data_IF_385110128463
#
_entry.id   IF_385110128463
#
_cell.length_a   1.000
_cell.length_b   1.000
_cell.length_c   1.000
_cell.angle_alpha   90.00
_cell.angle_beta   90.00
_cell.angle_gamma   90.00
#
_symmetry.space_group_name_H-M   'P 1'
#
loop_
_entity.id
_entity.type
_entity.pdbx_description
1 polymer ?
#
# COMPACT_ATOMS: atom_id res chain seq x y z
N UNK A 1 28.45 -37.29 8.17
CA UNK A 1 28.83 -36.04 7.52
C UNK A 1 29.36 -36.24 6.54
N UNK A 2 31.01 -36.88 6.25
CA UNK A 2 31.45 -36.90 4.49
C UNK A 2 30.68 -37.39 3.38
N UNK A 3 30.05 -38.05 3.28
CA UNK A 3 29.03 -38.38 2.16
C UNK A 3 28.32 -37.13 1.87
N UNK A 4 27.86 -36.45 2.99
CA UNK A 4 26.29 -35.65 2.35
C UNK A 4 27.27 -34.09 2.12
N UNK A 5 28.66 -33.69 2.44
CA UNK A 5 29.32 -32.87 2.08
C UNK A 5 29.95 -32.78 0.94
N UNK A 6 30.31 -33.97 0.25
CA UNK A 6 30.50 -34.43 -0.78
C UNK A 6 30.12 -34.38 -1.87
N UNK A 7 28.42 -34.12 -1.82
CA UNK A 7 27.50 -33.96 -2.71
C UNK A 7 27.64 -32.82 -3.13
N UNK A 8 26.79 -32.45 -4.55
CA UNK A 8 27.25 -31.06 -5.59
C UNK A 8 26.27 -30.13 -5.20
N UNK A 9 25.14 -30.73 -4.23
CA UNK A 9 23.89 -29.98 -3.73
C UNK A 9 24.53 -29.28 -2.14
N UNK A 10 25.60 -29.62 -2.16
CA UNK A 10 26.02 -28.96 -0.65
C UNK A 10 26.05 -27.23 -0.47
N UNK A 11 25.76 -26.74 0.99
CA UNK A 11 25.42 -25.60 0.95
C UNK A 11 26.62 -25.18 1.94
N UNK A 12 26.03 -25.78 3.34
CA UNK A 12 26.84 -25.03 4.33
C UNK A 12 26.37 -25.96 5.17
N UNK A 13 27.50 -26.50 6.50
CA UNK A 13 26.94 -27.19 8.16
C UNK A 13 27.21 -26.09 9.10
N UNK A 14 26.47 -26.70 10.13
CA UNK A 14 26.60 -26.25 11.29
C UNK A 14 26.92 -27.60 12.03
N UNK A 15 28.09 -27.10 13.04
CA UNK A 15 28.38 -27.95 13.86
C UNK A 15 28.28 -27.91 15.44
N UNK A 16 27.24 -28.42 15.93
CA UNK A 16 26.50 -27.73 17.61
C UNK A 16 27.68 -28.74 18.57
N UNK A 17 27.48 -29.76 18.10
CA UNK A 17 28.46 -30.32 19.31
C UNK A 17 29.51 -31.75 18.30
N UNK A 18 30.06 -32.26 19.30
CA UNK A 18 30.85 -33.46 18.81
C UNK A 18 30.15 -34.49 18.09
N UNK A 19 28.66 -34.90 18.35
CA UNK A 19 27.71 -35.87 17.93
C UNK A 19 26.09 -35.11 16.96
N UNK A 20 26.56 -33.58 16.97
CA UNK A 20 25.62 -32.67 16.32
C UNK A 20 25.88 -32.21 15.19
N UNK A 21 25.21 -32.41 13.94
CA UNK A 21 25.94 -31.50 13.07
C UNK A 21 24.78 -31.48 11.77
N UNK A 22 24.17 -30.45 11.46
CA UNK A 22 23.66 -29.97 10.66
C UNK A 22 23.92 -29.45 9.13
N UNK A 23 23.55 -30.49 8.55
CA UNK A 23 24.26 -30.03 6.75
C UNK A 23 22.97 -29.92 6.20
N UNK A 24 22.91 -28.45 5.40
CA UNK A 24 22.18 -27.91 4.45
C UNK A 24 22.56 -28.23 3.22
N UNK A 25 21.38 -28.84 2.67
CA UNK A 25 21.71 -29.07 0.82
C UNK A 25 20.83 -28.05 -0.26
N UNK A 26 21.22 -27.65 -1.32
CA UNK A 26 20.50 -27.46 -1.95
C UNK A 26 19.33 -28.05 -2.94
N UNK A 27 18.07 -27.74 -2.99
CA UNK A 27 17.02 -28.37 -3.69
C UNK A 27 17.89 -28.60 -5.25
N UNK A 28 17.70 -29.66 -5.57
CA UNK A 28 17.65 -29.97 -7.57
C UNK A 28 16.83 -30.18 -8.09
N UNK A 29 15.57 -30.39 -7.35
CA UNK A 29 14.55 -30.83 -7.85
C UNK A 29 13.32 -29.62 -7.44
N UNK A 30 12.64 -29.04 -7.77
CA UNK A 30 11.10 -28.35 -7.50
C UNK A 30 9.96 -28.59 -8.22
N UNK A 31 9.45 -29.49 -7.54
CA UNK A 31 8.13 -29.74 -8.18
C UNK A 31 7.20 -28.62 -7.87
N UNK A 32 6.40 -28.18 -9.05
CA UNK A 32 5.58 -27.13 -9.41
C UNK A 32 4.52 -27.48 -9.09
N UNK A 33 3.53 -28.56 -8.30
CA UNK A 33 2.19 -28.62 -8.51
C UNK A 33 0.78 -28.12 -7.84
N UNK A 34 1.65 -26.29 -7.73
CA UNK A 34 0.32 -25.38 -7.30
C UNK A 34 0.34 -24.91 -8.89
N UNK A 35 -1.59 -25.12 -8.68
CA UNK A 35 -1.82 -23.84 -9.76
C UNK A 35 -1.82 -22.37 -9.97
N UNK A 36 -0.76 -22.06 -10.20
CA UNK A 36 -0.52 -20.69 -10.31
C UNK A 36 -0.81 -20.10 -11.55
N UNK A 37 -1.26 -20.51 -12.55
CA UNK A 37 -2.16 -19.77 -13.73
C UNK A 37 -3.69 -19.68 -12.98
N UNK A 38 -4.28 -20.85 -12.35
CA UNK A 38 -5.17 -19.79 -11.25
C UNK A 38 -5.41 -18.99 -10.47
N UNK A 39 -4.01 -18.90 -9.75
CA UNK A 39 -3.58 -17.54 -8.83
C UNK A 39 -3.83 -16.28 -9.75
N UNK A 40 -3.16 -16.37 -10.77
CA UNK A 40 -2.84 -15.42 -12.22
C UNK A 40 -4.34 -14.52 -12.37
N UNK A 41 -5.23 -15.58 -13.01
CA UNK A 41 -6.47 -15.63 -13.14
C UNK A 41 -7.26 -14.93 -12.04
N UNK A 42 -7.28 -15.35 -10.90
CA UNK A 42 -7.83 -14.58 -9.75
C UNK A 42 -7.85 -13.45 -9.31
N UNK A 43 -6.49 -12.82 -9.80
CA UNK A 43 -5.79 -11.69 -9.21
C UNK A 43 -5.88 -10.77 -10.42
N UNK A 44 -6.35 -11.24 -11.41
CA UNK A 44 -6.71 -10.39 -13.17
C UNK A 44 -8.39 -10.41 -12.81
N UNK A 45 -9.12 -11.33 -12.05
CA UNK A 45 -10.43 -11.05 -11.98
C UNK A 45 -10.33 -9.62 -11.16
N UNK A 46 -9.84 -9.88 -9.80
CA UNK A 46 -9.80 -9.15 -8.96
C UNK A 46 -9.62 -8.03 -9.08
N UNK A 47 -9.01 -7.17 -10.08
CA UNK A 47 -8.15 -5.96 -10.88
C UNK A 47 -9.47 -5.62 -11.71
N UNK A 48 -10.17 -6.41 -12.23
CA UNK A 48 -11.06 -6.08 -13.25
C UNK A 48 -12.27 -5.76 -12.39
N UNK A 49 -12.66 -6.58 -11.28
CA UNK A 49 -13.88 -6.14 -10.11
C UNK A 49 -13.92 -4.60 -9.56
N UNK A 50 -12.31 -4.07 -8.97
CA UNK A 50 -11.86 -3.09 -8.98
C UNK A 50 -12.10 -2.10 -9.90
N UNK A 51 -11.86 -1.91 -10.99
CA UNK A 51 -11.70 -1.33 -11.92
C UNK A 51 -13.11 -0.66 -12.46
N UNK A 52 -13.75 -1.89 -12.88
CA UNK A 52 -15.50 -1.84 -12.54
C UNK A 52 -16.09 -0.91 -11.44
N UNK A 53 -15.84 -0.78 -10.27
CA UNK A 53 -16.24 -0.52 -9.18
C UNK A 53 -15.63 1.00 -9.78
N UNK A 54 -14.03 1.63 -9.59
CA UNK A 54 -13.93 2.83 -10.32
C UNK A 54 -14.41 3.46 -11.35
N UNK A 55 -14.32 3.34 -12.66
CA UNK A 55 -14.92 3.38 -13.99
C UNK A 55 -16.43 3.51 -13.78
N UNK A 56 -16.77 2.61 -13.61
CA UNK A 56 -18.12 1.99 -14.20
C UNK A 56 -19.53 2.57 -12.70
N UNK A 57 -18.65 2.32 -11.69
CA UNK A 57 -20.12 3.17 -10.51
C UNK A 57 -19.25 4.90 -9.97
N UNK A 58 -17.96 4.92 -9.52
CA UNK A 58 -17.16 6.51 -8.56
C UNK A 58 -17.04 7.02 -9.68
N UNK A 59 -16.52 7.39 -10.97
CA UNK A 59 -16.36 8.12 -11.56
C UNK A 59 -17.13 8.90 -12.33
N UNK A 60 -18.57 8.38 -12.85
CA UNK A 60 -19.43 8.90 -13.65
C UNK A 60 -20.83 9.02 -12.66
N UNK A 61 -20.94 8.28 -10.94
CA UNK A 61 -21.46 9.08 -9.90
C UNK A 61 -20.95 10.29 -9.21
N UNK A 62 -19.66 10.46 -9.04
CA UNK A 62 -18.85 11.68 -8.22
C UNK A 62 -17.84 12.07 -9.09
N UNK A 63 -18.28 13.04 -9.91
CA UNK A 63 -17.51 13.93 -10.79
C UNK A 63 -17.02 14.66 -9.94
N UNK A 64 -15.25 14.44 -10.25
CA UNK A 64 -14.24 15.10 -9.18
C UNK A 64 -14.26 14.37 -8.07
N UNK A 65 -14.53 13.09 -8.06
CA UNK A 65 -13.52 12.28 -6.80
C UNK A 65 -12.22 11.95 -7.12
N UNK A 66 -11.73 11.93 -6.00
CA UNK A 66 -9.73 11.88 -5.96
C UNK A 66 -9.79 10.34 -5.29
N UNK A 67 -8.91 9.87 -5.98
CA UNK A 67 -8.35 8.37 -5.24
C UNK A 67 -7.44 8.84 -4.47
N UNK A 68 -7.56 8.86 -2.82
CA UNK A 68 -6.10 9.01 -2.23
C UNK A 68 -5.03 7.98 -1.74
N UNK A 69 -5.87 6.67 -2.24
CA UNK A 69 -4.53 5.34 -2.48
C UNK A 69 -5.54 4.19 -2.83
N UNK A 70 -4.93 3.31 -3.28
CA UNK A 70 -5.19 1.92 -3.76
C UNK A 70 -4.50 0.79 -3.08
N UNK A 71 -4.94 -0.18 -2.74
CA UNK A 71 -4.17 -1.19 -2.15
C UNK A 71 -4.86 -3.02 -2.73
N UNK A 72 -4.71 -2.79 -4.16
CA UNK A 72 -5.11 -4.56 -4.39
C UNK A 72 -6.27 -4.74 -4.71
N UNK A 73 -7.17 -4.49 -3.40
CA UNK A 73 -8.27 -4.68 -3.18
C UNK A 73 -9.54 -4.12 -2.51
N UNK A 74 -8.60 -2.52 -2.24
CA UNK A 74 -9.11 -1.45 -1.15
C UNK A 74 -8.96 0.11 -2.33
N UNK A 75 -9.76 0.61 -2.30
CA UNK A 75 -9.56 2.22 -2.21
C UNK A 75 -9.77 2.78 -1.53
N UNK A 76 -9.49 4.43 -1.09
CA UNK A 76 -9.08 5.31 -0.49
C UNK A 76 -10.02 6.58 -1.28
N UNK A 77 -10.98 7.59 -1.03
CA UNK A 77 -11.07 8.74 -2.19
C UNK A 77 -11.81 10.01 -1.09
N UNK A 78 -11.60 10.51 -1.94
CA UNK A 78 -11.97 11.94 -0.96
C UNK A 78 -13.25 12.51 -2.26
N UNK A 79 -14.17 12.52 -1.56
CA UNK A 79 -15.54 12.36 -2.33
C UNK A 79 -16.18 13.96 -2.13
N UNK A 80 -16.19 14.82 -3.08
CA UNK A 80 -17.27 16.46 -2.90
C UNK A 80 -18.17 16.16 -3.07
N UNK A 81 -18.93 16.41 -2.07
CA UNK A 81 -20.75 15.74 -2.35
C UNK A 81 -21.24 16.72 -1.12
N UNK A 82 -22.40 17.34 -2.06
CA UNK A 82 -23.26 18.03 -0.71
C UNK A 82 -24.42 17.16 -0.40
N UNK A 83 -24.46 15.70 -0.15
CA UNK A 83 -24.95 15.30 0.49
C UNK A 83 -24.57 14.28 0.63
N UNK A 84 -25.28 13.36 1.99
CA UNK A 84 -24.73 12.05 2.80
C UNK A 84 -24.85 11.18 1.61
N UNK A 85 -23.21 10.80 1.62
CA UNK A 85 -22.64 9.70 0.39
C UNK A 85 -23.20 8.19 1.00
N UNK A 86 -23.26 8.05 2.17
CA UNK A 86 -23.60 6.71 2.59
C UNK A 86 -25.27 6.56 2.83
N UNK A 87 -26.06 7.51 2.75
CA UNK A 87 -27.37 7.21 2.02
C UNK A 87 -27.60 7.32 0.64
N UNK A 88 -26.97 7.72 0.19
CA UNK A 88 -26.59 7.46 -1.37
C UNK A 88 -25.58 5.86 -1.93
N UNK A 89 -24.98 5.71 -1.36
CA UNK A 89 -24.35 3.91 -0.93
C UNK A 89 -25.68 2.99 -0.85
N UNK A 90 -26.21 3.10 0.09
CA UNK A 90 -27.54 2.58 0.40
C UNK A 90 -28.48 2.10 -0.88
N UNK A 91 -28.57 3.70 -1.55
CA UNK A 91 -29.45 3.38 -3.08
C UNK A 91 -28.87 2.48 -3.76
N UNK A 92 -27.70 2.34 -3.57
CA UNK A 92 -26.90 0.91 -4.87
C UNK A 92 -26.44 -0.10 -4.40
N UNK A 93 -26.86 -0.48 -3.58
CA UNK A 93 -26.56 -1.59 -2.84
C UNK A 93 -26.07 -2.86 -3.96
N UNK A 94 -26.48 -2.82 -4.86
CA UNK A 94 -25.74 -3.89 -6.02
C UNK A 94 -24.02 -3.73 -5.87
N UNK A 95 -23.55 -2.70 -5.69
CA UNK A 95 -22.44 -2.38 -5.45
C UNK A 95 -21.67 -2.97 -3.91
N UNK A 96 -22.40 -2.73 -2.65
CA UNK A 96 -22.26 -2.51 -1.39
C UNK A 96 -22.81 -3.85 -0.67
N UNK A 97 -22.00 -4.11 0.27
CA UNK A 97 -21.63 -5.38 1.49
C UNK A 97 -22.14 -4.21 3.04
N UNK A 98 -23.15 -4.23 3.30
CA UNK A 98 -23.31 -3.21 4.62
C UNK A 98 -23.63 -3.96 5.63
N UNK A 99 -23.40 -5.58 6.11
CA UNK A 99 -23.23 -6.32 7.07
C UNK A 99 -22.30 -5.78 8.18
N UNK A 100 -21.03 -5.04 8.05
CA UNK A 100 -19.96 -4.73 9.08
C UNK A 100 -20.59 -3.37 9.49
N UNK A 101 -21.91 -2.52 9.09
CA UNK A 101 -22.26 -1.35 10.31
C UNK A 101 -22.54 -2.14 11.50
N UNK A 102 -22.96 -1.17 12.32
CA UNK A 102 -23.71 -1.31 13.78
C UNK A 102 -25.10 -1.66 13.49
N UNK A 103 -25.87 -2.65 14.51
CA UNK A 103 -27.17 -2.77 14.18
C UNK A 103 -27.89 -1.56 14.10
N UNK A 104 -28.03 -0.46 14.95
CA UNK A 104 -28.49 0.60 15.02
C UNK A 104 -28.55 1.92 13.61
N UNK A 105 -27.25 1.61 12.93
CA UNK A 105 -26.61 2.49 11.56
C UNK A 105 -27.91 1.73 10.80
N UNK A 106 -28.44 3.67 10.57
CA UNK A 106 -29.25 3.43 8.98
C UNK A 106 -29.07 2.46 7.57
N UNK A 107 -27.68 2.52 7.03
CA UNK A 107 -27.20 1.06 6.52
C UNK A 107 -26.52 -0.18 6.76
N UNK A 108 -27.31 -0.65 7.77
CA UNK A 108 -26.75 -1.63 8.32
C UNK A 108 -27.94 -2.72 7.40
N UNK A 109 -27.57 -3.71 7.24
CA UNK A 109 -27.97 -4.90 6.54
C UNK A 109 -27.10 -6.21 6.34
N UNK A 110 -27.59 -7.02 6.84
CA UNK A 110 -27.23 -8.03 6.87
C UNK A 110 -27.69 -9.08 6.00
N UNK A 111 -28.82 -9.18 5.04
CA UNK A 111 -29.57 -10.13 4.59
C UNK A 111 -29.02 -9.75 3.10
N UNK A 112 -28.31 -8.15 2.68
CA UNK A 112 -28.05 -8.05 1.25
C UNK A 112 -26.59 -8.50 1.41
N UNK A 113 -26.05 -9.18 -0.24
CA UNK A 113 -24.54 -8.77 -0.45
C UNK A 113 -23.80 -9.37 0.76
N UNK A 114 -24.31 -9.83 1.85
CA UNK A 114 -23.15 -10.58 3.45
C UNK A 114 -22.36 -11.26 2.29
N UNK A 115 -20.98 -11.17 2.31
CA UNK A 115 -20.02 -12.26 2.03
C UNK A 115 -19.78 -12.16 0.79
N UNK A 116 -20.75 -11.27 -0.24
CA UNK A 116 -20.51 -11.86 -1.75
C UNK A 116 -19.37 -11.52 -1.99
N UNK A 117 -18.55 -11.98 -2.76
CA UNK A 117 -17.38 -11.43 -3.58
C UNK A 117 -17.90 -10.60 -4.46
N UNK A 118 -16.83 -9.59 -4.32
CA UNK A 118 -16.88 -8.12 -5.37
C UNK A 118 -17.97 -7.23 -5.21
N UNK A 119 -18.16 -7.45 -3.80
CA UNK A 119 -19.20 -5.81 -3.18
C UNK A 119 -18.11 -5.05 -2.30
N UNK A 120 -18.27 -4.26 -2.23
CA UNK A 120 -17.45 -2.91 -1.54
C UNK A 120 -18.29 -3.39 -0.25
N UNK A 121 -16.99 -3.14 0.71
CA UNK A 121 -17.18 -3.03 2.16
C UNK A 121 -16.75 -1.83 3.01
N UNK A 122 -17.27 -0.67 3.13
CA UNK A 122 -16.88 0.42 4.27
C UNK A 122 -16.31 -0.46 5.41
N UNK A 123 -14.84 0.03 5.45
CA UNK A 123 -13.82 -0.29 6.22
C UNK A 123 -14.05 0.95 7.62
N UNK A 124 -14.42 1.64 7.75
CA UNK A 124 -14.80 2.50 8.72
C UNK A 124 -15.96 2.47 9.24
N UNK A 125 -17.22 1.72 8.90
CA UNK A 125 -18.31 0.68 9.16
C UNK A 125 -19.44 2.53 9.47
N UNK A 126 -19.15 3.78 8.00
CA UNK A 126 -19.93 4.60 8.45
C UNK A 126 -19.48 6.22 9.21
N UNK A 127 -18.49 5.72 9.84
CA UNK A 127 -17.74 6.91 10.51
C UNK A 127 -16.33 7.74 9.56
N UNK A 128 -16.78 8.79 9.11
CA UNK A 128 -16.19 9.57 8.32
C UNK A 128 -14.56 9.65 8.41
N UNK A 129 -13.74 9.70 7.30
CA UNK A 129 -12.05 9.92 7.51
C UNK A 129 -12.31 11.52 7.47
N UNK A 130 -11.91 11.75 8.45
CA UNK A 130 -11.64 13.57 8.75
C UNK A 130 -10.24 13.88 7.87
N UNK A 131 -9.12 13.77 8.13
CA UNK A 131 -8.17 13.80 7.57
C UNK A 131 -7.37 12.56 6.72
N UNK A 132 -6.66 12.65 5.62
CA UNK A 132 -5.71 11.73 4.82
C UNK A 132 -4.52 11.97 5.05
N UNK A 133 -3.30 11.32 5.04
CA UNK A 133 -2.09 12.04 5.09
C UNK A 133 -0.98 10.79 3.82
N UNK A 134 -0.61 10.52 2.76
CA UNK A 134 0.09 9.93 2.29
C UNK A 134 1.19 10.32 1.51
N UNK A 135 2.59 9.49 2.09
CA UNK A 135 3.93 9.82 2.15
C UNK A 135 3.62 8.62 0.63
N UNK A 136 3.77 7.62 0.06
CA UNK A 136 3.75 7.10 -0.55
C UNK A 136 3.26 5.45 -0.73
N UNK A 137 2.96 4.82 -1.63
CA UNK A 137 2.30 3.41 -1.96
C UNK A 137 3.20 2.79 -0.37
N UNK A 138 1.59 2.30 0.90
CA UNK A 138 1.72 1.64 1.82
C UNK A 138 2.52 2.30 2.88
N UNK A 139 2.45 3.67 2.51
CA UNK A 139 2.83 4.29 4.14
C UNK A 139 1.92 5.79 3.74
N UNK A 140 0.52 5.45 4.43
CA UNK A 140 -0.01 6.33 4.97
C UNK A 140 -0.60 6.50 6.11
N UNK A 141 -1.25 7.61 6.77
CA UNK A 141 -1.93 7.62 7.63
C UNK A 141 -3.00 8.20 7.82
N UNK A 142 -4.35 7.41 8.33
CA UNK A 142 -5.91 8.21 7.86
C UNK A 142 -6.26 8.78 9.76
N UNK A 143 -7.30 9.39 9.77
CA UNK A 143 -8.14 9.72 11.12
C UNK A 143 -9.44 10.19 10.58
N UNK A 144 -9.76 9.88 11.72
CA UNK A 144 -11.60 9.33 11.34
C UNK A 144 -12.63 10.14 12.64
N UNK A 145 -13.46 10.75 12.49
CA UNK A 145 -13.90 11.57 13.02
C UNK A 145 -14.12 11.00 14.73
N UNK A 146 -14.61 9.39 14.97
CA UNK A 146 -14.70 8.94 16.02
C UNK A 146 -13.55 8.46 16.80
N UNK A 147 -12.37 7.90 16.20
CA UNK A 147 -11.48 7.30 16.48
C UNK A 147 -10.43 7.29 17.69
N UNK A 148 -10.37 6.76 18.68
CA UNK A 148 -9.45 7.07 19.73
C UNK A 148 -8.09 6.79 19.12
N UNK A 149 -7.98 5.95 18.05
CA UNK A 149 -6.22 5.84 16.98
C UNK A 149 -6.39 5.83 16.08
N UNK A 150 -5.75 7.17 15.42
CA UNK A 150 -5.12 7.11 13.74
C UNK A 150 -4.83 5.78 13.34
N UNK A 151 -5.54 5.35 11.87
CA UNK A 151 -5.36 3.98 11.04
C UNK A 151 -3.90 4.27 10.58
N UNK A 152 -2.49 3.48 10.78
CA UNK A 152 -1.29 4.06 10.20
C UNK A 152 -0.93 2.63 9.37
N UNK A 153 -0.27 2.73 8.46
CA UNK A 153 0.27 2.00 7.44
C UNK A 153 1.51 2.59 7.54
N UNK A 154 2.49 1.76 7.63
CA UNK A 154 3.94 2.31 7.31
C UNK A 154 4.54 0.64 6.74
N UNK A 155 4.66 0.55 5.39
CA UNK A 155 5.84 -1.09 5.31
C UNK A 155 7.19 -0.72 5.53
N UNK A 156 7.99 -1.92 5.92
CA UNK A 156 9.02 -2.13 6.25
C UNK A 156 8.96 -1.13 7.57
N UNK A 157 8.52 -0.74 8.55
CA UNK A 157 8.50 -0.35 10.00
C UNK A 157 8.54 -1.19 10.80
N UNK A 158 8.85 -1.39 11.94
CA UNK A 158 8.47 -2.71 12.36
C UNK A 158 7.24 -2.47 13.48
N UNK A 159 6.51 -3.13 13.63
CA UNK A 159 5.25 -3.09 14.43
C UNK A 159 5.65 -2.34 15.96
N UNK A 160 6.60 -2.69 16.62
CA UNK A 160 6.36 -1.62 18.00
C UNK A 160 6.34 -0.83 18.05
N UNK A 161 7.56 -0.20 16.74
CA UNK A 161 7.88 1.10 16.27
C UNK A 161 6.55 2.19 15.88
N UNK A 162 5.74 1.44 15.21
CA UNK A 162 4.89 2.33 14.12
C UNK A 162 3.85 2.39 15.41
N UNK A 163 3.44 1.50 16.19
CA UNK A 163 2.03 1.56 17.34
C UNK A 163 2.28 2.61 18.53
N UNK A 164 3.97 3.00 18.52
CA UNK A 164 4.44 3.23 20.19
C UNK A 164 5.03 4.84 19.93
N UNK A 165 5.74 4.98 18.62
CA UNK A 165 6.45 6.05 18.36
C UNK A 165 5.92 6.70 16.89
N UNK A 166 5.23 6.10 16.20
CA UNK A 166 4.59 7.25 15.18
C UNK A 166 3.55 7.51 15.53
N UNK A 167 3.30 8.86 15.22
CA UNK A 167 1.51 9.57 15.06
C UNK A 167 1.44 10.18 13.90
N UNK A 168 0.46 10.19 13.54
CA UNK A 168 -0.74 11.10 12.31
C UNK A 168 0.51 12.31 11.97
N UNK A 169 0.79 13.27 13.47
CA UNK A 169 1.46 14.59 13.02
C UNK A 169 2.71 14.26 12.53
N UNK A 170 3.51 13.05 13.02
CA UNK A 170 4.65 12.86 12.08
C UNK A 170 4.86 11.87 10.32
N UNK A 171 3.49 12.03 10.06
CA UNK A 171 3.04 11.91 8.74
C UNK A 171 3.17 13.56 8.37
N UNK A 172 2.88 13.93 8.80
CA UNK A 172 2.72 15.70 8.51
C UNK A 172 3.26 16.56 8.71
N UNK A 173 4.17 16.56 9.21
CA UNK A 173 5.58 17.21 9.23
C UNK A 173 6.71 16.19 8.27
N UNK A 174 6.23 14.81 8.28
CA UNK A 174 7.10 14.49 7.44
C UNK A 174 6.80 14.75 6.42
N UNK A 175 5.74 15.20 5.32
CA UNK A 175 5.28 16.02 4.38
C UNK A 175 5.55 17.06 4.26
N UNK A 176 4.52 18.02 5.13
CA UNK A 176 4.91 19.78 5.17
C UNK A 176 6.94 20.15 5.08
N UNK A 177 7.18 19.59 5.96
CA UNK A 177 8.77 20.08 6.65
C UNK A 177 9.75 19.14 5.87
N UNK A 178 9.05 18.13 5.01
CA UNK A 178 10.03 17.48 4.09
C UNK A 178 11.37 16.50 4.55
N UNK A 179 10.74 16.26 6.47
CA UNK A 179 11.83 15.88 7.24
C UNK A 179 11.34 14.24 7.31
N UNK A 180 12.70 13.47 7.40
CA UNK A 180 12.76 12.30 7.25
C UNK A 180 12.59 11.84 8.98
N UNK A 181 12.35 10.94 9.68
CA UNK A 181 12.15 10.19 11.13
C UNK A 181 12.62 9.01 11.17
N UNK A 182 13.68 8.60 11.93
CA UNK A 182 14.56 7.73 11.99
C UNK A 182 13.82 7.23 13.20
N UNK A 183 14.09 5.79 13.87
CA UNK A 183 13.88 5.10 14.69
C UNK A 183 14.73 3.39 15.08
N UNK A 184 14.81 3.32 16.18
CA UNK A 184 15.56 2.07 16.62
C UNK A 184 14.49 1.07 17.08
N UNK A 185 14.20 -0.26 16.50
CA UNK A 185 13.67 -1.08 17.01
C UNK A 185 14.44 -2.51 17.32
N UNK A 186 13.58 -3.14 17.96
CA UNK A 186 14.61 -4.36 18.08
C UNK A 186 13.97 -5.86 17.43
N UNK A 187 14.71 -6.62 16.65
CA UNK A 187 13.95 -7.81 16.18
C UNK A 187 15.16 -9.12 16.43
N UNK A 188 14.29 -10.10 16.18
CA UNK A 188 14.91 -11.28 16.20
C UNK A 188 15.54 -12.00 14.96
N UNK A 189 16.63 -11.89 14.63
CA UNK A 189 17.60 -12.35 13.71
C UNK A 189 18.07 -13.57 13.98
N UNK A 190 17.84 -14.62 12.56
CA UNK A 190 18.74 -16.17 12.62
C UNK A 190 19.56 -16.35 11.72
N UNK A 191 21.02 -16.47 12.20
CA UNK A 191 21.89 -16.64 10.76
C UNK A 191 22.76 -17.58 11.95
N UNK A 192 22.32 -18.95 10.95
CA UNK A 192 23.61 -20.10 10.83
C UNK A 192 22.51 -20.69 12.08
N UNK A 193 20.98 -21.00 12.13
CA UNK A 193 20.62 -21.66 12.67
C UNK A 193 20.41 -20.97 14.61
N UNK A 194 21.47 -19.52 14.82
CA UNK A 194 21.89 -19.48 16.26
C UNK A 194 20.32 -18.15 16.07
N UNK A 195 19.67 -17.90 17.05
CA UNK A 195 19.12 -16.48 17.44
C UNK A 195 19.46 -15.77 17.88
N UNK A 196 19.50 -14.25 17.77
CA UNK A 196 19.92 -13.21 18.68
C UNK A 196 19.14 -12.02 18.67
N UNK A 197 19.10 -11.38 19.15
CA UNK A 197 18.21 -9.60 19.03
C UNK A 197 19.37 -8.50 18.71
N UNK A 198 18.73 -7.98 17.57
CA UNK A 198 19.39 -7.17 16.97
C UNK A 198 19.04 -5.27 16.99
N UNK A 199 19.23 -4.71 17.81
CA UNK A 199 18.67 -3.03 17.21
C UNK A 199 19.15 -2.77 15.92
N UNK A 200 17.84 -2.07 15.12
CA UNK A 200 18.36 -1.84 14.07
C UNK A 200 17.55 -0.75 13.74
N UNK A 201 18.74 0.55 13.76
CA UNK A 201 17.57 1.75 13.29
C UNK A 201 17.57 2.10 11.70
N UNK A 202 16.14 2.53 11.54
CA UNK A 202 16.14 3.02 10.11
C UNK A 202 15.36 3.85 9.18
N UNK A 203 15.32 4.23 8.26
CA UNK A 203 14.35 5.40 8.58
C UNK A 203 13.08 4.60 8.18
N UNK A 204 12.13 5.49 8.77
CA UNK A 204 11.00 4.93 9.21
C UNK A 204 9.45 5.75 8.38
N UNK A 205 9.68 6.69 8.56
CA UNK A 205 8.77 8.12 7.57
C UNK A 205 9.83 8.79 6.86
N UNK A 206 9.33 9.05 5.11
CA UNK A 206 10.29 9.83 4.38
C UNK A 206 8.86 10.23 3.70
N UNK A 207 9.16 11.26 3.06
CA UNK A 207 8.52 12.14 1.73
C UNK A 207 8.93 12.02 0.56
N UNK A 208 10.49 11.50 1.19
CA UNK A 208 11.00 11.23 -0.34
C UNK A 208 10.70 9.87 -1.12
N UNK A 209 10.44 9.82 -2.44
CA UNK A 209 10.15 8.54 -3.18
C UNK A 209 10.59 8.47 -4.51
N UNK A 210 12.04 7.82 -3.95
CA UNK A 210 13.12 7.13 -4.49
C UNK A 210 12.59 6.16 -5.80
N UNK A 211 11.69 5.94 -5.60
CA UNK A 211 11.43 4.44 -6.54
C UNK A 211 10.66 4.83 -7.91
N UNK A 212 10.54 6.25 -8.07
CA UNK A 212 9.43 6.75 -8.88
C UNK A 212 9.91 7.90 -9.43
N UNK A 213 9.47 8.63 -10.56
CA UNK A 213 10.11 9.98 -11.47
C UNK A 213 8.50 9.77 -11.20
N UNK A 214 8.23 11.81 -11.50
CA UNK A 214 7.12 12.13 -11.78
C UNK A 214 7.25 13.11 -12.83
N UNK A 215 6.46 12.56 -14.09
CA UNK A 215 6.60 13.48 -15.06
C UNK A 215 5.19 14.47 -15.19
N UNK A 216 5.53 16.09 -15.15
CA UNK A 216 3.83 17.15 -15.64
C UNK A 216 4.18 16.87 -17.12
N UNK A 217 2.82 16.72 -17.70
CA UNK A 217 2.09 16.96 -18.84
C UNK A 217 0.72 17.46 -18.58
N UNK A 218 0.99 18.88 -19.02
CA UNK A 218 0.02 19.80 -19.02
C UNK A 218 -0.31 19.76 -17.43
N UNK A 219 -1.68 19.41 -17.33
CA UNK A 219 -2.02 19.74 -16.24
C UNK A 219 -2.15 18.45 -15.06
N UNK A 220 -1.42 17.12 -16.00
CA UNK A 220 -1.56 15.69 -15.12
C UNK A 220 -0.25 15.65 -14.86
N UNK A 221 -0.15 14.71 -13.78
CA UNK A 221 1.12 14.26 -13.30
C UNK A 221 0.81 12.43 -13.58
N UNK A 222 2.27 12.45 -14.53
CA UNK A 222 2.55 11.08 -14.78
C UNK A 222 3.36 9.88 -13.87
N UNK A 223 3.49 8.85 -13.24
CA UNK A 223 4.40 8.12 -12.05
C UNK A 223 4.97 7.16 -13.15
N UNK A 224 6.34 7.46 -12.94
CA UNK A 224 7.49 6.22 -13.42
C UNK A 224 8.27 5.37 -12.90
N UNK A 225 7.89 4.29 -13.10
CA UNK A 225 8.79 3.25 -12.14
C UNK A 225 10.25 3.97 -12.02
N UNK A 226 11.70 3.70 -11.47
CA UNK A 226 12.88 3.44 -11.58
C UNK A 226 13.23 2.50 -12.43
N UNK A 227 14.04 2.61 -13.30
CA UNK A 227 14.91 1.59 -14.42
C UNK A 227 13.72 1.80 -15.33
N UNK A 228 12.34 2.39 -15.54
CA UNK A 228 11.77 2.01 -17.20
C UNK A 228 11.81 2.62 -17.89
N UNK A 229 12.37 1.91 -19.10
CA UNK A 229 13.12 2.31 -20.51
C UNK A 229 12.65 3.22 -20.90
N UNK A 230 11.15 3.18 -20.83
CA UNK A 230 10.04 4.47 -21.87
C UNK A 230 10.49 5.81 -20.96
N UNK A 231 11.26 6.20 -20.17
CA UNK A 231 11.50 7.65 -19.58
C UNK A 231 12.30 8.17 -20.76
N UNK A 232 13.49 8.02 -21.79
CA UNK A 232 14.29 8.33 -22.34
C UNK A 232 12.94 8.70 -23.56
N UNK A 233 11.97 8.06 -23.57
CA UNK A 233 11.13 8.72 -24.93
C UNK A 233 10.42 9.74 -24.30
N UNK A 234 9.74 9.87 -23.29
CA UNK A 234 9.00 10.74 -22.46
C UNK A 234 9.53 12.33 -22.20
N UNK A 235 10.69 12.71 -22.36
CA UNK A 235 12.04 13.51 -22.40
C UNK A 235 11.79 14.17 -23.65
N UNK A 236 12.21 13.36 -24.43
CA UNK A 236 12.32 13.79 -26.35
C UNK A 236 10.48 13.86 -26.43
N UNK A 237 9.47 13.68 -26.19
CA UNK A 237 8.12 13.79 -26.20
C UNK A 237 7.85 15.40 -25.35
N UNK A 238 8.58 15.19 -24.74
CA UNK A 238 7.83 16.48 -23.56
C UNK A 238 8.64 17.88 -24.76
N UNK A 239 9.97 17.82 -24.75
CA UNK A 239 10.71 18.68 -25.30
C UNK A 239 10.13 19.08 -26.78
N UNK A 240 9.40 18.41 -27.74
CA UNK A 240 8.84 18.14 -29.04
C UNK A 240 7.35 19.18 -28.96
N UNK A 241 6.62 18.90 -28.30
CA UNK A 241 5.27 19.39 -27.88
C UNK A 241 5.14 20.31 -26.99
N UNK A 242 6.03 20.77 -26.06
CA UNK A 242 5.74 22.32 -24.97
C UNK A 242 6.80 23.45 -25.33
N UNK A 243 7.53 23.65 -26.00
CA UNK A 243 8.73 24.39 -26.63
C UNK A 243 9.03 25.44 -24.96
N UNK A 244 9.28 24.13 -24.18
CA UNK A 244 10.04 25.02 -22.69
C UNK A 244 11.09 24.75 -23.01
N UNK A 245 11.88 25.74 -23.11
CA UNK A 245 13.35 25.64 -22.36
C UNK A 245 13.17 25.54 -20.79
N UNK A 246 13.85 24.88 -20.52
CA UNK A 246 14.10 24.92 -19.06
C UNK A 246 13.78 23.56 -18.44
N UNK A 247 15.13 22.88 -17.90
CA UNK A 247 15.45 21.76 -16.98
C UNK A 247 14.65 21.93 -15.74
N UNK A 248 13.89 21.73 -15.24
CA UNK A 248 13.57 21.88 -13.88
C UNK A 248 13.32 19.87 -13.95
N UNK A 249 13.67 19.38 -13.34
CA UNK A 249 14.03 18.11 -13.08
C UNK A 249 13.16 18.20 -11.37
N UNK A 250 11.76 18.11 -11.92
CA UNK A 250 10.64 17.70 -10.40
C UNK A 250 11.35 16.58 -9.83
N UNK A 251 12.16 16.48 -9.23
CA UNK A 251 12.53 15.06 -8.38
C UNK A 251 11.44 15.66 -7.19
N UNK A 252 10.34 15.02 -8.34
CA UNK A 252 9.21 14.79 -7.13
C UNK A 252 8.97 14.07 -5.45
N UNK A 253 8.65 14.64 -4.62
CA UNK A 253 8.39 14.42 -3.48
C UNK A 253 7.42 14.23 -2.72
N UNK A 254 6.56 14.68 -3.73
CA UNK A 254 5.11 15.17 -3.01
C UNK A 254 3.98 13.94 -3.04
N UNK A 255 3.60 13.78 -1.67
CA UNK A 255 2.67 13.28 -1.32
C UNK A 255 1.54 14.51 -0.99
N UNK A 256 0.18 13.99 -1.79
CA UNK A 256 -0.95 14.92 -1.38
C UNK A 256 -1.14 15.27 -0.18
N UNK A 257 -1.80 16.43 0.90
CA UNK A 257 -2.95 16.13 1.43
C UNK A 257 -4.23 16.42 0.93
N UNK A 258 -5.35 15.91 0.98
CA UNK A 258 -6.43 16.66 0.69
C UNK A 258 -7.43 16.86 1.57
N UNK A 259 -7.70 18.23 1.64
CA UNK A 259 -8.42 18.97 3.09
C UNK A 259 -9.67 18.88 2.40
N UNK A 260 -11.23 17.91 2.84
CA UNK A 260 -12.25 18.61 2.57
C UNK A 260 -12.58 20.59 2.45
N UNK A 261 -12.77 20.80 1.78
CA UNK A 261 -12.98 22.55 1.70
C UNK A 261 -14.45 22.14 2.52
N UNK A 262 -14.40 23.51 3.52
CA UNK A 262 -15.73 23.43 4.17
C UNK A 262 -16.94 23.76 3.62
#
# INVERSE_FOLDING_TARGET
MKKLVARPQYKEHVIYDENMVTIQLKKTVVTLNKPRYIGMCILDLSKLVMYRFHYEFIMPKYPGAKLLFTDTDSFCYWIPSKTDIYADFKGNQEWFDFSNYEIDHPNFDYDVNNLVPGKMKDETAGIPIIEFVGLRAKMYSIRTLEAEKDKMTAKGVIKAVKEHQITHENFKTSLFEKKQFMHTGSKILQVKHQLYTADVTKVTLSPFNDKKWITRIGDDFISHSFGNSCISNVEHLCEVNLGIEGNEEVKDTHAEIVYPEN
#
